data_IF_059715664759
#
_entry.id   IF_059715664759
#
_cell.length_a   1.000
_cell.length_b   1.000
_cell.length_c   1.000
_cell.angle_alpha   90.00
_cell.angle_beta   90.00
_cell.angle_gamma   90.00
#
_symmetry.space_group_name_H-M   'P 1'
#
loop_
_entity.id
_entity.type
_entity.pdbx_description
1 polymer ?
#
# COMPACT_ATOMS: atom_id res chain seq x y z
N UNK A 1 2.06 40.31 8.70
CA UNK A 1 0.98 40.20 7.58
C UNK A 1 1.67 38.70 7.77
N UNK A 2 1.30 37.95 8.21
CA UNK A 2 2.20 36.45 8.13
C UNK A 2 0.55 35.23 9.03
N UNK A 3 -0.28 35.14 8.30
CA UNK A 3 -1.57 34.31 8.96
C UNK A 3 -2.32 33.99 7.62
N UNK A 4 -1.72 33.63 6.58
CA UNK A 4 -2.45 33.06 5.14
C UNK A 4 -1.63 31.78 4.93
N UNK A 5 -0.22 31.49 5.36
CA UNK A 5 0.27 30.20 4.61
C UNK A 5 -0.47 29.12 5.64
N UNK A 6 -0.83 28.98 6.69
CA UNK A 6 -1.24 28.22 7.48
C UNK A 6 -2.73 27.58 7.23
N UNK A 7 -3.84 28.11 6.33
CA UNK A 7 -4.83 27.88 5.89
C UNK A 7 -5.15 26.96 4.82
N UNK A 8 -3.99 26.52 3.89
CA UNK A 8 -3.50 26.12 2.69
C UNK A 8 -3.57 24.19 2.83
N UNK A 9 -4.74 23.75 2.37
CA UNK A 9 -4.40 22.07 2.01
C UNK A 9 -4.17 22.09 0.82
N UNK A 10 -3.55 20.93 1.81
CA UNK A 10 -3.43 19.84 0.22
C UNK A 10 -3.67 18.87 -0.17
N UNK A 11 -4.11 18.16 -1.64
CA UNK A 11 -4.77 16.91 -1.31
C UNK A 11 -3.85 15.97 -0.93
N UNK A 12 -4.11 15.03 -0.56
CA UNK A 12 -3.44 13.31 -0.27
C UNK A 12 -2.75 13.47 -1.54
N UNK A 13 -0.99 12.58 -1.84
CA UNK A 13 -0.62 12.29 -3.05
C UNK A 13 -1.46 10.69 -3.65
N UNK A 14 -1.95 10.40 -2.86
CA UNK A 14 -3.01 9.27 -3.43
C UNK A 14 -4.56 9.38 -3.81
N UNK A 15 -4.34 10.93 -3.95
CA UNK A 15 -5.71 11.34 -4.93
C UNK A 15 -6.61 10.94 -6.08
N UNK A 16 -4.96 10.58 -6.93
CA UNK A 16 -5.27 9.95 -7.78
C UNK A 16 -5.58 8.67 -8.22
N UNK A 17 -5.64 7.83 -7.05
CA UNK A 17 -5.65 6.60 -6.83
C UNK A 17 -7.38 6.53 -6.17
N UNK A 18 -7.79 7.53 -5.82
CA UNK A 18 -9.14 7.79 -4.85
C UNK A 18 -9.52 8.51 -3.83
N UNK A 19 -8.27 8.79 -2.90
CA UNK A 19 -8.20 9.54 -1.61
C UNK A 19 -8.78 11.02 -2.41
N UNK A 20 -9.94 11.64 -1.29
CA UNK A 20 -10.59 12.72 -1.51
C UNK A 20 -10.03 13.62 -0.91
N UNK A 21 -8.75 13.37 0.56
CA UNK A 21 -8.71 14.00 1.43
C UNK A 21 -7.57 15.49 1.41
N UNK A 22 -7.61 16.41 1.66
CA UNK A 22 -6.71 17.46 1.54
C UNK A 22 -6.72 17.66 3.25
N UNK A 23 -5.54 18.17 3.51
CA UNK A 23 -4.53 18.17 4.67
C UNK A 23 -3.76 19.42 4.81
N UNK A 24 -3.56 19.65 6.28
CA UNK A 24 -2.32 20.24 6.04
C UNK A 24 -1.01 19.86 5.54
N UNK A 25 -0.06 20.79 5.32
CA UNK A 25 1.59 20.25 5.21
C UNK A 25 2.21 19.01 6.51
N UNK A 26 1.31 20.06 7.75
CA UNK A 26 2.16 18.82 8.62
C UNK A 26 1.28 17.83 9.17
N UNK A 27 0.15 17.19 8.63
CA UNK A 27 -0.63 16.20 8.85
C UNK A 27 -0.35 15.16 7.66
N UNK A 28 -0.53 15.68 6.20
CA UNK A 28 -0.29 15.18 5.09
C UNK A 28 0.57 13.82 5.46
N UNK A 29 2.09 13.75 5.77
CA UNK A 29 2.91 12.79 5.54
C UNK A 29 2.63 11.27 6.85
N UNK A 30 1.98 11.70 7.87
CA UNK A 30 0.93 10.79 8.88
C UNK A 30 -0.25 10.13 8.21
N UNK A 31 -1.28 11.02 7.38
CA UNK A 31 -2.11 10.38 6.67
C UNK A 31 -1.56 9.54 5.46
N UNK A 32 -0.60 9.80 4.71
CA UNK A 32 -0.02 9.48 3.40
C UNK A 32 0.84 8.20 4.04
N UNK A 33 0.86 7.49 5.17
CA UNK A 33 1.55 6.57 5.27
C UNK A 33 0.15 5.73 5.86
N UNK A 34 -0.86 5.61 6.63
CA UNK A 34 -1.81 4.81 6.94
C UNK A 34 -2.96 5.17 5.83
N UNK A 35 -3.13 5.65 4.47
CA UNK A 35 -3.96 5.94 3.73
C UNK A 35 -4.35 5.03 3.04
N UNK A 36 -5.63 4.91 3.32
CA UNK A 36 -6.37 3.20 2.30
C UNK A 36 -6.34 2.90 1.01
N UNK A 37 -5.99 4.31 -0.14
CA UNK A 37 -5.72 4.15 -0.87
C UNK A 37 -3.98 4.15 -1.97
N UNK A 38 -3.40 4.02 -0.62
CA UNK A 38 -2.27 3.82 -0.80
C UNK A 38 -2.14 2.71 -1.77
N UNK A 39 -0.84 2.38 -2.99
CA UNK A 39 -0.89 1.01 -3.43
C UNK A 39 -0.23 0.55 -2.61
N UNK A 40 -0.16 -1.11 -2.32
CA UNK A 40 0.44 -2.19 -1.83
C UNK A 40 1.49 -2.39 -2.52
N UNK A 41 2.74 -2.95 -2.20
CA UNK A 41 3.74 -3.90 -3.12
C UNK A 41 3.32 -5.00 -3.20
N UNK A 42 4.17 -5.71 -3.47
CA UNK A 42 3.95 -7.08 -4.12
C UNK A 42 4.97 -7.67 -2.28
N UNK A 43 4.16 -8.98 -1.66
CA UNK A 43 4.94 -9.20 -0.72
C UNK A 43 6.25 -10.07 -0.88
N UNK A 44 5.52 -11.01 -2.35
CA UNK A 44 6.87 -12.12 -2.22
C UNK A 44 8.14 -11.91 -2.08
N UNK A 45 8.36 -12.53 -1.32
CA UNK A 45 10.22 -12.79 -1.46
C UNK A 45 10.57 -13.16 -2.49
N UNK A 46 11.72 -12.05 -3.11
CA UNK A 46 11.88 -12.45 -4.86
C UNK A 46 11.89 -10.71 -5.00
N UNK A 47 13.04 -9.85 -5.66
CA UNK A 47 13.01 -8.43 -6.15
C UNK A 47 12.27 -9.04 -7.48
N UNK A 48 11.98 -9.67 -7.85
CA UNK A 48 11.07 -9.61 -9.73
C UNK A 48 9.77 -9.09 -9.62
N UNK A 49 9.20 -9.40 -8.65
CA UNK A 49 7.98 -9.03 -8.81
C UNK A 49 7.67 -7.41 -8.23
N UNK A 50 7.59 -6.19 -9.66
CA UNK A 50 7.31 -4.85 -9.21
C UNK A 50 5.99 -4.44 -9.44
N UNK A 51 4.99 -5.33 -8.83
CA UNK A 51 3.43 -5.05 -9.30
C UNK A 51 3.58 -4.13 -7.80
N UNK A 52 2.07 -2.69 -8.12
CA UNK A 52 1.99 -2.30 -7.16
C UNK A 52 0.23 -2.08 -7.06
N UNK A 53 -0.40 -2.06 -5.71
CA UNK A 53 -2.13 -1.85 -6.56
C UNK A 53 -3.12 -1.69 -5.25
N UNK A 54 -4.57 -1.71 -5.61
CA UNK A 54 -4.92 -1.69 -3.92
C UNK A 54 -4.97 -2.92 -3.63
N UNK A 55 -5.36 -3.20 -2.10
CA UNK A 55 -5.23 -4.30 -1.29
C UNK A 55 -6.34 -5.39 -2.44
N UNK A 56 -7.34 -5.02 -2.11
CA UNK A 56 -7.81 -5.76 -3.22
C UNK A 56 -8.07 -6.55 -3.85
N UNK A 57 -6.46 -5.84 -4.85
CA UNK A 57 -5.96 -6.81 -6.26
C UNK A 57 -4.89 -7.35 -5.83
N UNK A 58 -4.27 -7.42 -4.78
CA UNK A 58 -2.87 -8.20 -4.14
C UNK A 58 -3.56 -9.65 -3.95
N UNK A 59 -4.64 -9.91 -3.58
CA UNK A 59 -5.18 -11.74 -3.57
C UNK A 59 -4.68 -11.60 -5.33
N UNK A 60 -5.63 -11.12 -6.26
CA UNK A 60 -5.63 -11.59 -7.40
C UNK A 60 -4.31 -11.61 -8.18
N UNK A 61 -3.26 -10.60 -7.78
CA UNK A 61 -2.28 -10.40 -8.31
C UNK A 61 -1.14 -11.94 -7.68
N UNK A 62 -1.49 -12.19 -6.85
CA UNK A 62 -0.67 -13.31 -5.92
C UNK A 62 -1.41 -14.64 -6.59
N UNK A 63 -2.21 -14.97 -6.89
CA UNK A 63 -3.06 -15.94 -7.52
C UNK A 63 -2.59 -15.95 -9.24
N UNK A 64 -2.32 -14.80 -9.36
CA UNK A 64 -2.18 -15.02 -11.33
C UNK A 64 -0.43 -15.03 -11.36
N UNK A 65 -0.02 -13.70 -10.45
CA UNK A 65 0.94 -13.93 -11.36
C UNK A 65 2.18 -14.78 -10.06
N UNK A 66 1.49 -15.02 -9.41
CA UNK A 66 2.38 -16.29 -8.47
C UNK A 66 2.00 -17.57 -8.03
N UNK A 67 1.38 -18.18 -9.06
CA UNK A 67 0.73 -19.53 -9.19
C UNK A 67 1.42 -20.43 -8.55
N UNK A 68 2.79 -20.57 -7.98
CA UNK A 68 3.50 -21.49 -6.65
C UNK A 68 3.35 -20.39 -5.83
N UNK A 69 2.61 -19.72 -5.32
CA UNK A 69 2.07 -19.31 -3.65
C UNK A 69 1.12 -20.57 -3.72
N UNK A 70 1.35 -21.23 -3.01
CA UNK A 70 0.64 -22.14 -2.14
C UNK A 70 0.26 -21.24 -1.12
N UNK A 71 -1.59 -20.47 -1.32
CA UNK A 71 -1.97 -19.83 0.28
C UNK A 71 -2.43 -20.96 0.86
N UNK A 72 -1.14 -21.44 2.25
CA UNK A 72 -1.94 -22.17 3.33
C UNK A 72 -2.64 -21.39 3.81
N UNK A 73 -4.14 -21.90 3.98
CA UNK A 73 -5.06 -21.50 4.65
C UNK A 73 -5.08 -21.75 6.01
N UNK A 74 -3.52 -21.35 6.62
CA UNK A 74 -3.16 -21.41 8.22
C UNK A 74 -2.50 -20.61 9.13
N UNK A 75 -3.01 -20.22 10.07
CA UNK A 75 -2.32 -19.22 10.75
C UNK A 75 -0.76 -19.91 11.72
N UNK A 76 -0.24 -20.79 10.59
CA UNK A 76 1.44 -21.16 10.37
C UNK A 76 1.86 -21.26 9.81
N UNK A 77 3.19 -20.62 9.87
CA UNK A 77 4.41 -20.22 8.94
C UNK A 77 5.49 -21.80 8.71
N UNK A 78 4.74 -22.64 7.97
CA UNK A 78 5.88 -23.54 7.67
C UNK A 78 7.08 -22.94 7.18
N UNK A 79 8.42 -23.19 7.79
CA UNK A 79 9.36 -23.39 8.06
C UNK A 79 10.05 -24.59 6.90
N UNK A 80 9.47 -24.57 5.60
CA UNK A 80 10.34 -25.87 4.97
C UNK A 80 12.21 -25.61 5.14
N UNK A 81 12.57 -25.99 6.09
CA UNK A 81 13.97 -26.29 5.99
C UNK A 81 14.42 -27.65 4.86
N UNK A 82 14.60 -27.10 4.01
CA UNK A 82 15.55 -27.86 3.09
C UNK A 82 16.70 -28.45 3.72
N UNK A 83 17.05 -29.47 3.69
CA UNK A 83 18.84 -30.38 4.11
C UNK A 83 19.70 -29.32 3.99
#
# INVERSE_FOLDING_TARGET
MEKVASAVLFPCKYATTGCSLTLHHTEKPEHEDICEYRPYSCPCPGASCKWQGSLEAVMSHLMHAHKSITTLQGEDIVFLATD
#
